data_IF_966544451181
#
_entry.id   IF_966544451181
#
_cell.length_a   1.000
_cell.length_b   1.000
_cell.length_c   1.000
_cell.angle_alpha   90.00
_cell.angle_beta   90.00
_cell.angle_gamma   90.00
#
_symmetry.space_group_name_H-M   'P 1'
#
loop_
_entity.id
_entity.type
_entity.pdbx_description
1 polymer ?
#
# COMPACT_ATOMS: atom_id res chain seq x y z
N UNK A 1 -5.58 39.58 19.18
CA UNK A 1 -6.36 39.35 18.70
C UNK A 1 -5.79 38.59 17.42
N UNK A 2 -4.78 38.96 16.68
CA UNK A 2 -3.88 38.23 15.74
C UNK A 2 -3.69 36.83 15.74
N UNK A 3 -3.12 36.22 17.21
CA UNK A 3 -2.91 34.37 18.28
C UNK A 3 -4.29 34.19 17.95
N UNK A 4 -5.28 33.94 18.23
CA UNK A 4 -6.64 33.73 18.54
C UNK A 4 -7.29 33.43 16.83
N UNK A 5 -6.70 34.21 15.76
CA UNK A 5 -7.35 34.08 14.48
C UNK A 5 -6.41 32.72 13.69
N UNK A 6 -5.16 32.81 14.22
CA UNK A 6 -4.16 31.87 13.70
C UNK A 6 -4.54 30.65 14.45
N UNK A 7 -4.62 30.81 15.45
CA UNK A 7 -5.01 29.23 16.37
C UNK A 7 -6.78 28.48 15.76
N UNK A 8 -7.67 29.43 15.03
CA UNK A 8 -8.44 28.41 14.67
C UNK A 8 -8.07 28.30 13.25
N UNK A 9 -7.49 28.94 12.34
CA UNK A 9 -7.08 28.28 10.97
C UNK A 9 -6.29 27.22 11.27
N UNK A 10 -5.30 27.30 12.26
CA UNK A 10 -4.78 25.69 12.24
C UNK A 10 -5.30 24.89 13.25
N UNK A 11 -6.59 24.54 13.65
CA UNK A 11 -7.30 23.71 14.14
C UNK A 11 -8.35 23.87 12.88
N UNK A 12 -8.89 24.14 11.68
CA UNK A 12 -9.54 23.53 10.82
C UNK A 12 -8.67 22.92 9.86
N UNK A 13 -7.14 23.51 9.64
CA UNK A 13 -6.46 22.53 8.68
C UNK A 13 -6.18 21.51 9.18
N UNK A 14 -5.99 20.87 10.40
CA UNK A 14 -6.19 19.62 11.01
C UNK A 14 -7.49 19.08 11.16
N UNK A 15 -8.78 19.59 10.81
CA UNK A 15 -9.86 19.09 10.79
C UNK A 15 -10.03 18.64 9.84
N UNK A 16 -9.75 19.35 8.55
CA UNK A 16 -9.79 18.84 7.19
C UNK A 16 -9.28 18.06 6.70
N UNK A 17 -7.46 17.57 7.26
CA UNK A 17 -6.45 16.18 7.23
C UNK A 17 -7.03 15.18 7.73
N UNK A 18 -7.97 15.69 9.38
CA UNK A 18 -8.83 14.52 9.40
C UNK A 18 -9.72 13.79 8.69
N UNK A 19 -10.36 14.47 7.76
CA UNK A 19 -11.64 14.17 7.41
C UNK A 19 -11.00 13.78 5.98
N UNK A 20 -10.09 13.25 5.60
CA UNK A 20 -10.12 12.96 4.04
C UNK A 20 -10.11 11.86 3.97
N UNK A 21 -10.10 11.66 2.54
CA UNK A 21 -10.56 9.94 2.21
C UNK A 21 -9.36 9.26 2.81
N UNK A 22 -9.63 7.89 3.08
CA UNK A 22 -8.39 6.59 3.37
C UNK A 22 -7.58 6.53 2.31
N UNK A 23 -8.36 7.14 0.85
CA UNK A 23 -7.48 7.04 -0.34
C UNK A 23 -6.44 7.52 -0.40
N UNK A 24 -6.24 8.39 0.54
CA UNK A 24 -4.84 9.29 0.18
C UNK A 24 -3.66 8.83 1.25
N UNK A 25 -4.21 7.61 1.91
CA UNK A 25 -2.97 7.01 2.47
C UNK A 25 -1.38 6.83 1.86
N UNK A 26 -1.66 6.25 0.73
CA UNK A 26 -0.42 6.04 -0.08
C UNK A 26 0.06 7.13 -0.66
N UNK A 27 -0.67 8.21 -1.01
CA UNK A 27 -0.18 9.50 -1.10
C UNK A 27 0.85 10.06 -0.15
N UNK A 28 0.18 10.45 1.12
CA UNK A 28 0.77 10.02 2.15
C UNK A 28 2.27 9.89 2.48
N UNK A 29 1.96 8.06 2.78
CA UNK A 29 2.89 7.27 2.56
C UNK A 29 4.34 7.80 2.08
N UNK A 30 4.36 7.99 0.77
CA UNK A 30 5.31 8.63 -0.05
C UNK A 30 5.84 9.51 0.05
N UNK A 31 5.74 10.64 0.47
CA UNK A 31 6.20 11.37 1.24
C UNK A 31 6.64 11.77 2.47
N UNK A 32 6.08 10.68 3.37
CA UNK A 32 6.81 10.40 4.98
C UNK A 32 8.52 9.99 4.81
N UNK A 33 8.85 11.39 6.02
CA UNK A 33 10.38 11.01 5.61
C UNK A 33 10.47 9.85 6.97
N UNK A 34 9.64 9.32 7.26
CA UNK A 34 9.98 8.45 8.94
C UNK A 34 9.68 6.81 8.18
N UNK A 35 9.43 6.50 7.04
CA UNK A 35 8.99 5.54 6.21
C UNK A 35 9.97 5.42 4.95
N UNK A 36 10.80 4.06 5.35
CA UNK A 36 11.62 3.53 4.66
C UNK A 36 10.71 2.63 3.42
N UNK A 37 11.38 2.72 2.53
CA UNK A 37 11.56 1.91 1.06
C UNK A 37 11.79 0.65 1.73
N UNK A 38 10.90 -0.54 1.10
CA UNK A 38 11.18 -2.04 1.34
C UNK A 38 10.60 -3.12 0.68
N UNK A 39 11.19 -4.59 0.97
CA UNK A 39 10.48 -5.13 -0.22
C UNK A 39 9.55 -6.28 0.63
N UNK A 40 8.20 -6.19 -0.06
CA UNK A 40 7.10 -6.52 0.29
C UNK A 40 6.66 -8.18 -0.60
N UNK A 41 6.24 -9.07 -0.03
CA UNK A 41 6.24 -10.35 -0.58
C UNK A 41 4.43 -10.58 -0.54
N UNK A 42 3.77 -10.56 -1.69
CA UNK A 42 2.36 -10.92 -1.76
C UNK A 42 1.76 -11.98 -2.35
N UNK A 43 0.87 -12.61 -2.78
CA UNK A 43 0.10 -13.43 -3.64
C UNK A 43 -0.94 -12.75 -3.85
N UNK A 44 -1.51 -12.30 -5.13
CA UNK A 44 -2.48 -11.60 -5.34
C UNK A 44 -3.53 -12.50 -5.12
N UNK A 45 -4.88 -11.92 -4.57
CA UNK A 45 -5.87 -12.51 -3.87
C UNK A 45 -7.29 -11.67 -4.66
N UNK A 46 -6.88 -10.24 -4.22
CA UNK A 46 -8.15 -9.33 -4.99
C UNK A 46 -8.15 -9.32 -5.98
N UNK A 47 -9.30 -9.06 -6.69
CA UNK A 47 -9.62 -9.17 -7.86
C UNK A 47 -9.85 -7.13 -7.99
N UNK A 48 -8.99 -6.64 -9.01
CA UNK A 48 -8.66 -5.32 -9.37
C UNK A 48 -10.10 -4.58 -9.38
N UNK A 49 -10.26 -3.50 -8.70
CA UNK A 49 -11.80 -2.15 -8.90
C UNK A 49 -11.11 -1.43 -10.11
N UNK A 50 -12.12 -2.05 -11.26
CA UNK A 50 -11.75 -0.80 -12.42
C UNK A 50 -12.58 0.03 -12.19
N UNK A 51 -11.62 0.98 -12.46
CA UNK A 51 -11.75 2.55 -12.20
C UNK A 51 -11.93 3.36 -13.03
N UNK A 52 -12.23 2.83 -14.14
CA UNK A 52 -12.12 3.37 -16.01
C UNK A 52 -11.22 3.24 -16.73
N UNK A 53 -11.32 3.60 -18.39
CA UNK A 53 -10.36 3.47 -18.91
C UNK A 53 -9.01 2.41 -18.48
N UNK A 54 -9.62 1.33 -18.57
CA UNK A 54 -8.32 0.31 -18.20
C UNK A 54 -7.70 0.33 -16.73
N UNK A 55 -7.75 1.09 -15.93
CA UNK A 55 -7.11 0.92 -14.85
C UNK A 55 -8.00 0.06 -13.65
N UNK A 56 -6.98 -0.39 -13.13
CA UNK A 56 -7.70 -0.96 -11.73
C UNK A 56 -6.64 -0.72 -10.43
N UNK A 57 -7.46 -1.05 -9.32
CA UNK A 57 -7.26 -0.36 -8.37
C UNK A 57 -6.87 -1.85 -7.37
N UNK A 58 -6.19 -2.07 -6.97
CA UNK A 58 -5.48 -3.20 -6.09
C UNK A 58 -5.40 -3.10 -4.87
N UNK A 59 -5.85 -3.43 -4.07
CA UNK A 59 -4.95 -3.62 -2.22
C UNK A 59 -4.88 -5.05 -2.13
N UNK A 60 -3.03 -4.92 -1.74
CA UNK A 60 -2.16 -5.97 -1.25
C UNK A 60 -2.27 -6.17 0.14
N UNK A 61 -2.01 -7.41 0.73
CA UNK A 61 -1.28 -7.65 1.72
C UNK A 61 -0.11 -8.26 1.67
N UNK A 62 0.68 -7.97 1.54
CA UNK A 62 2.44 -8.10 1.73
C UNK A 62 2.83 -8.22 3.01
N UNK A 63 4.14 -9.13 2.88
CA UNK A 63 4.58 -9.40 4.21
C UNK A 63 6.48 -9.11 3.80
N UNK A 64 7.25 -8.61 4.54
CA UNK A 64 8.65 -8.24 4.88
C UNK A 64 9.35 -9.44 5.36
N UNK A 65 10.67 -9.28 5.02
CA UNK A 65 11.30 -10.04 5.34
C UNK A 65 11.47 -11.04 6.81
N UNK A 66 10.78 -10.36 7.65
CA UNK A 66 10.78 -10.26 9.30
C UNK A 66 9.48 -10.84 9.39
N UNK A 67 8.72 -10.57 8.42
CA UNK A 67 7.02 -11.27 8.66
C UNK A 67 6.18 -10.30 9.10
N UNK A 68 6.82 -9.20 8.71
CA UNK A 68 5.50 -7.50 9.08
C UNK A 68 4.74 -7.69 8.08
N UNK A 69 3.01 -7.84 8.19
CA UNK A 69 2.18 -7.61 7.31
C UNK A 69 2.16 -5.59 7.03
N UNK A 70 2.13 -5.26 5.85
CA UNK A 70 1.63 -4.50 5.57
C UNK A 70 0.40 -3.95 4.52
N UNK A 71 -0.35 -3.53 4.30
CA UNK A 71 -1.31 -3.06 3.69
C UNK A 71 -0.98 -2.27 2.64
N UNK A 72 -1.32 -1.93 1.19
CA UNK A 72 -0.46 -1.68 0.30
C UNK A 72 -1.17 -1.46 -1.04
N UNK A 73 -2.05 -0.44 -1.33
CA UNK A 73 -2.39 0.21 -2.58
C UNK A 73 -2.15 0.23 -3.68
N UNK A 74 -2.08 0.12 -4.93
CA UNK A 74 -1.36 0.10 -6.36
C UNK A 74 -2.43 0.40 -7.26
N UNK A 75 -2.54 1.55 -8.19
CA UNK A 75 -3.35 1.19 -9.12
C UNK A 75 -2.81 0.94 -10.60
N UNK A 76 -3.06 0.10 -11.50
CA UNK A 76 -2.12 -0.25 -12.43
C UNK A 76 -3.07 -0.29 -13.77
N UNK A 77 -2.84 -0.35 -14.90
CA UNK A 77 -3.30 -0.09 -16.20
C UNK A 77 -3.35 -1.76 -16.78
N UNK A 78 -3.75 -2.73 -16.01
CA UNK A 78 -3.43 -4.09 -16.21
C UNK A 78 -4.19 -4.80 -15.27
N UNK A 79 -5.03 -6.15 -15.39
CA UNK A 79 -5.53 -6.97 -14.56
C UNK A 79 -4.35 -8.42 -14.53
N UNK A 80 -4.06 -8.33 -13.06
CA UNK A 80 -3.11 -9.34 -12.48
C UNK A 80 -4.09 -10.53 -12.23
N UNK A 81 -3.02 -11.88 -12.67
CA UNK A 81 -3.42 -12.79 -12.21
C UNK A 81 -3.59 -13.50 -11.35
N UNK A 82 -4.69 -14.13 -11.04
CA UNK A 82 -4.88 -15.02 -9.31
C UNK A 82 -3.98 -15.88 -9.14
N UNK A 83 -3.45 -15.54 -7.81
CA UNK A 83 -2.42 -16.67 -7.12
C UNK A 83 -0.94 -15.96 -7.86
N UNK A 84 -1.07 -15.27 -8.16
CA UNK A 84 0.50 -14.71 -8.76
C UNK A 84 1.18 -14.38 -7.63
N UNK A 85 2.63 -14.89 -7.40
CA UNK A 85 3.65 -14.44 -6.62
C UNK A 85 4.30 -12.62 -6.78
N UNK A 86 4.32 -12.05 -5.65
CA UNK A 86 4.52 -10.61 -6.09
C UNK A 86 5.32 -9.86 -5.19
N UNK A 87 6.44 -9.33 -6.04
CA UNK A 87 7.94 -8.73 -5.06
C UNK A 87 7.10 -7.20 -5.10
N UNK A 88 6.67 -6.67 -3.76
CA UNK A 88 6.40 -5.59 -4.04
C UNK A 88 7.14 -4.23 -3.30
N UNK A 89 8.29 -3.25 -4.18
CA UNK A 89 8.57 -2.22 -3.64
C UNK A 89 7.74 -1.10 -3.02
N UNK A 90 7.98 -0.60 -1.68
CA UNK A 90 6.70 0.10 -1.31
C UNK A 90 7.17 0.70 -0.32
N UNK A 91 7.11 1.84 0.45
CA UNK A 91 7.19 2.85 1.04
C UNK A 91 5.54 3.29 1.81
N UNK A 92 5.49 2.49 3.12
CA UNK A 92 4.18 2.35 3.81
C UNK A 92 2.80 1.62 3.10
N UNK A 93 2.24 2.50 2.94
CA UNK A 93 1.01 1.75 1.71
C UNK A 93 1.51 2.19 0.27
N UNK A 94 1.79 3.12 -0.14
CA UNK A 94 2.75 3.48 -1.24
C UNK A 94 3.19 2.20 -2.39
N UNK A 95 3.33 1.73 -3.16
CA UNK A 95 3.87 0.62 -4.05
C UNK A 95 4.92 1.85 -5.39
N UNK A 96 5.99 1.52 -4.87
CA UNK A 96 6.94 2.21 -6.15
C UNK A 96 6.97 0.81 -7.42
N UNK A 97 6.88 0.07 -6.90
CA UNK A 97 6.56 -0.76 -8.52
C UNK A 97 6.48 -2.44 -7.71
N UNK A 98 5.84 -3.06 -9.14
CA UNK A 98 5.73 -4.59 -8.93
C UNK A 98 6.60 -5.11 -9.60
N UNK A 99 7.14 -6.42 -8.80
CA UNK A 99 7.95 -7.34 -9.56
C UNK A 99 7.32 -8.85 -9.47
N UNK A 100 6.94 -9.68 -10.67
CA UNK A 100 6.83 -10.81 -10.95
C UNK A 100 7.78 -11.67 -10.42
N UNK A 101 7.35 -12.61 -9.17
CA UNK A 101 8.65 -13.42 -8.73
C UNK A 101 8.27 -14.93 -8.89
N UNK A 102 8.63 -15.63 -8.80
CA UNK A 102 8.37 -17.58 -8.49
C UNK A 102 8.25 -16.83 -7.16
N UNK A 103 7.64 -18.46 -6.66
CA UNK A 103 7.04 -19.10 -5.15
C UNK A 103 8.14 -19.46 -4.46
N UNK A 104 9.44 -19.53 -5.00
CA UNK A 104 10.85 -19.81 -4.42
C UNK A 104 11.65 -18.75 -3.76
N UNK A 105 11.15 -17.75 -5.02
CA UNK A 105 11.70 -16.33 -4.53
C UNK A 105 11.40 -15.44 -3.32
N UNK A 106 10.06 -16.15 -2.63
CA UNK A 106 9.48 -15.82 -1.44
C UNK A 106 10.53 -16.22 -0.29
N UNK A 107 10.94 -15.36 0.65
CA UNK A 107 11.49 -15.99 2.14
C UNK A 107 10.57 -17.23 2.63
N UNK A 108 11.17 -17.95 3.39
CA UNK A 108 10.57 -19.40 4.27
C UNK A 108 9.83 -18.75 5.25
N UNK A 109 9.82 -17.99 5.43
CA UNK A 109 9.36 -17.35 7.04
C UNK A 109 7.85 -16.50 6.18
N UNK A 110 7.73 -16.18 5.48
CA UNK A 110 6.64 -15.01 4.63
C UNK A 110 6.35 -16.28 3.92
N UNK A 111 6.34 -17.21 2.92
CA UNK A 111 5.83 -18.46 2.89
C UNK A 111 5.05 -18.88 3.38
N UNK A 112 5.33 -19.40 4.09
CA UNK A 112 4.51 -20.18 5.17
C UNK A 112 3.19 -19.14 5.56
N UNK A 113 3.24 -17.33 6.08
CA UNK A 113 2.22 -17.52 6.22
C UNK A 113 1.38 -16.38 4.70
N UNK A 114 1.73 -16.78 3.54
CA UNK A 114 1.03 -16.74 2.58
C UNK A 114 0.11 -17.82 2.07
N UNK A 115 0.53 -19.00 2.13
CA UNK A 115 0.33 -20.35 1.63
C UNK A 115 -0.83 -20.91 2.60
N UNK A 116 -0.98 -20.36 4.02
CA UNK A 116 -1.40 -20.83 5.11
C UNK A 116 -3.00 -20.39 4.80
N UNK A 117 -2.99 -19.13 4.47
CA UNK A 117 -4.43 -18.33 4.28
C UNK A 117 -5.20 -18.84 3.24
N UNK A 118 -4.61 -19.89 2.20
CA UNK A 118 -5.60 -20.62 1.43
C UNK A 118 -6.68 -21.12 2.04
#
# INVERSE_FOLDING_TARGET
MRRRVFFLGLASIVIVVLLLPTKLGPVIDKYNPFYQTKAYYTIVKDIGQHIGDGWYEYEFVGYDEDGREQKITKTIQKMLKQNEPLEIIAKGRYAERLVEIDKEDIPLNVRGKLLTIQ
#
